data_IF_058577879810
#
_entry.id   IF_058577879810
#
_cell.length_a   1.000
_cell.length_b   1.000
_cell.length_c   1.000
_cell.angle_alpha   90.00
_cell.angle_beta   90.00
_cell.angle_gamma   90.00
#
_symmetry.space_group_name_H-M   'P 1'
#
loop_
_entity.id
_entity.type
_entity.pdbx_description
1 polymer ?
#
# COMPACT_ATOMS: atom_id res chain seq x y z
N UNK A 1 -4.21 5.60 5.50
CA UNK A 1 -4.40 4.25 4.61
C UNK A 1 -3.53 3.05 3.68
N UNK A 2 -3.91 2.17 3.91
CA UNK A 2 -2.94 1.60 2.67
C UNK A 2 -3.70 0.16 2.44
N UNK A 3 -3.57 0.36 0.80
CA UNK A 3 -4.26 -0.82 0.26
C UNK A 3 -3.07 -2.28 0.17
N UNK A 4 -3.77 -3.34 0.34
CA UNK A 4 -3.64 -4.37 0.24
C UNK A 4 -4.18 -4.72 -1.48
N UNK A 5 -3.48 -5.15 -2.42
CA UNK A 5 -4.08 -5.35 -3.44
C UNK A 5 -3.45 -6.93 -3.68
N UNK A 6 -3.95 -7.96 -3.93
CA UNK A 6 -3.35 -9.06 -4.60
C UNK A 6 -4.09 -9.61 -6.22
N UNK A 7 -3.08 -9.72 -7.17
CA UNK A 7 -3.63 -10.05 -8.53
C UNK A 7 -2.69 -10.88 -9.27
N UNK A 8 -3.59 -12.42 -9.74
CA UNK A 8 -2.35 -13.42 -9.80
C UNK A 8 -1.60 -13.75 -8.70
N UNK A 9 -1.81 -13.91 -7.70
CA UNK A 9 -0.80 -14.25 -6.20
C UNK A 9 0.29 -13.05 -6.41
N UNK A 10 0.12 -12.31 -6.28
CA UNK A 10 0.96 -11.51 -5.87
C UNK A 10 0.68 -10.00 -5.98
N UNK A 11 1.48 -9.13 -5.06
CA UNK A 11 0.96 -8.32 -3.76
C UNK A 11 1.71 -6.71 -4.38
N UNK A 12 0.63 -5.68 -4.49
CA UNK A 12 1.23 -4.68 -5.45
C UNK A 12 2.06 -3.94 -3.89
N UNK A 13 3.25 -3.58 -4.62
CA UNK A 13 4.53 -2.57 -3.71
C UNK A 13 4.24 -1.21 -4.58
N UNK A 14 4.89 -0.37 -3.97
CA UNK A 14 5.27 1.36 -4.66
C UNK A 14 6.33 1.45 -3.87
N UNK A 15 7.59 2.14 -4.16
CA UNK A 15 8.43 2.93 -3.44
C UNK A 15 7.75 3.32 -2.50
N UNK A 16 8.44 3.42 -0.92
CA UNK A 16 8.11 4.17 0.50
C UNK A 16 8.84 5.48 0.29
N UNK A 17 10.17 5.60 -0.44
CA UNK A 17 10.54 7.42 -0.30
C UNK A 17 10.65 7.43 -2.08
N UNK A 18 10.55 8.64 -2.38
CA UNK A 18 10.93 9.37 -3.73
C UNK A 18 12.04 9.35 -4.22
N UNK A 19 12.61 8.82 -5.13
CA UNK A 19 13.63 8.59 -6.07
C UNK A 19 14.81 7.81 -5.55
N UNK A 20 15.93 7.54 -5.64
CA UNK A 20 16.92 6.33 -4.75
C UNK A 20 17.35 6.81 -3.59
N UNK A 21 16.75 7.58 -2.79
CA UNK A 21 16.76 7.54 -1.14
C UNK A 21 16.62 6.12 -0.36
N UNK A 22 16.11 5.08 -0.80
CA UNK A 22 15.35 3.96 -0.06
C UNK A 22 15.57 2.98 -1.11
N UNK A 23 15.75 1.45 -0.85
CA UNK A 23 15.45 0.36 -1.78
C UNK A 23 13.88 -0.61 -0.97
N UNK A 24 13.30 0.55 0.08
CA UNK A 24 12.13 0.41 0.73
C UNK A 24 10.67 -0.05 -0.05
N UNK A 25 10.10 -0.99 -0.02
CA UNK A 25 8.74 -1.14 -0.53
C UNK A 25 7.91 -0.97 0.33
N UNK A 26 6.63 -0.44 0.18
CA UNK A 26 5.72 -0.33 0.78
C UNK A 26 3.85 -0.63 -0.06
N UNK A 27 2.80 -0.65 0.43
CA UNK A 27 1.70 -0.63 -0.02
C UNK A 27 0.99 0.73 -0.38
N UNK A 28 0.51 0.68 -1.67
CA UNK A 28 0.04 1.89 -2.45
C UNK A 28 -0.95 2.22 -1.00
N UNK A 29 -1.05 3.66 -1.06
CA UNK A 29 -1.64 4.16 0.24
C UNK A 29 -1.35 5.97 0.38
N UNK A 30 -2.28 6.28 1.38
CA UNK A 30 -1.23 8.18 2.09
C UNK A 30 -2.28 8.34 3.05
N UNK A 31 -2.48 9.37 3.19
CA UNK A 31 -3.23 10.36 4.43
C UNK A 31 -4.66 10.74 4.48
N UNK A 32 -5.57 10.72 5.67
CA UNK A 32 -6.90 10.81 5.01
C UNK A 32 -7.13 12.20 4.76
N UNK A 33 -7.42 12.63 4.03
CA UNK A 33 -8.48 13.40 3.37
C UNK A 33 -9.75 13.95 4.51
N UNK A 34 -9.96 14.57 5.10
CA UNK A 34 -10.93 14.84 5.55
C UNK A 34 -12.14 15.47 4.47
N UNK A 35 -13.48 14.78 4.99
CA UNK A 35 -14.78 15.08 4.36
C UNK A 35 -15.02 13.64 3.51
N UNK A 36 -14.23 12.81 3.17
CA UNK A 36 -14.19 11.36 2.72
C UNK A 36 -14.10 10.32 3.23
N UNK A 37 -14.68 9.32 2.88
CA UNK A 37 -14.72 8.16 3.75
C UNK A 37 -13.05 7.39 3.65
N UNK A 38 -12.89 6.39 4.24
CA UNK A 38 -11.26 6.08 4.22
C UNK A 38 -11.38 5.13 2.82
N UNK A 39 -12.74 4.38 2.62
CA UNK A 39 -12.79 3.77 1.41
C UNK A 39 -12.69 4.93 0.41
N UNK A 40 -13.10 5.89 0.04
CA UNK A 40 -12.86 6.72 -0.82
C UNK A 40 -11.84 7.46 -0.82
N UNK A 41 -10.67 7.63 -0.03
CA UNK A 41 -9.64 8.22 0.31
C UNK A 41 -8.72 7.36 -0.13
N UNK A 42 -8.98 6.18 -0.44
CA UNK A 42 -8.19 4.59 -1.17
C UNK A 42 -7.96 4.96 -2.21
N UNK A 43 -9.17 4.59 -2.61
CA UNK A 43 -9.36 4.69 -4.30
C UNK A 43 -8.79 5.98 -4.61
N UNK A 44 -8.76 6.81 -4.10
CA UNK A 44 -8.40 7.50 -4.81
C UNK A 44 -6.40 7.86 -4.83
N UNK A 45 -6.15 7.86 -3.17
CA UNK A 45 -4.73 7.61 -3.30
C UNK A 45 -4.09 6.65 -4.13
N UNK A 46 -4.32 4.66 -4.62
CA UNK A 46 -4.16 3.78 -5.44
C UNK A 46 -3.74 4.76 -7.00
N UNK A 47 -5.34 5.57 -7.29
CA UNK A 47 -4.89 5.89 -8.75
C UNK A 47 -3.95 6.95 -9.06
N UNK A 48 -3.81 7.83 -8.09
CA UNK A 48 -2.99 9.04 -8.40
C UNK A 48 -1.86 7.96 -8.26
N UNK A 49 -1.17 7.24 -7.59
CA UNK A 49 0.13 6.38 -7.18
C UNK A 49 -0.09 5.57 -8.09
N UNK A 50 -0.91 4.70 -8.70
CA UNK A 50 -0.24 3.64 -9.42
C UNK A 50 -1.20 3.84 -10.72
N UNK A 51 -2.31 4.75 -10.96
CA UNK A 51 -2.84 4.39 -11.99
C UNK A 51 -4.13 3.26 -12.38
N UNK A 52 -3.85 2.70 -11.09
CA UNK A 52 -5.00 1.53 -11.13
C UNK A 52 -6.31 2.20 -10.39
N UNK A 53 -6.94 0.93 -10.57
CA UNK A 53 -8.73 1.23 -10.44
C UNK A 53 -9.00 0.02 -9.18
N UNK A 54 -9.04 0.71 -8.29
CA UNK A 54 -9.38 -0.74 -7.20
C UNK A 54 -11.06 -0.53 -6.64
N UNK A 55 -11.50 -1.78 -6.23
CA UNK A 55 -12.54 -1.53 -5.15
C UNK A 55 -12.13 -2.03 -3.56
N UNK A 56 -12.75 -1.03 -2.56
CA UNK A 56 -11.92 -1.44 -1.24
C UNK A 56 -12.61 -2.42 -0.53
N UNK A 57 -12.09 -3.48 0.17
CA UNK A 57 -12.67 -4.20 0.90
C UNK A 57 -12.29 -3.94 2.65
N UNK A 58 -12.77 -5.44 2.99
CA UNK A 58 -12.53 -4.92 4.27
C UNK A 58 -10.86 -4.85 5.04
N UNK A 59 -11.03 -3.91 6.32
CA UNK A 59 -9.77 -3.83 6.65
C UNK A 59 -9.06 -4.99 7.59
N UNK A 60 -7.71 -5.34 6.96
CA UNK A 60 -6.77 -6.34 7.62
C UNK A 60 -5.47 -6.83 8.36
N UNK A 61 -5.46 -5.17 8.66
CA UNK A 61 -3.81 -4.81 9.47
C UNK A 61 -4.16 -3.55 9.60
N UNK A 62 -3.66 -3.49 10.95
CA UNK A 62 -3.69 -1.62 11.55
C UNK A 62 -2.23 -1.65 12.17
N UNK A 63 -1.45 -0.98 11.45
CA UNK A 63 -0.52 -0.68 12.15
C UNK A 63 -0.07 0.53 12.63
N UNK A 64 0.47 0.37 13.76
CA UNK A 64 0.86 1.44 14.74
C UNK A 64 2.53 1.45 14.71
N UNK A 65 2.80 2.79 14.41
CA UNK A 65 4.12 3.53 14.55
C UNK A 65 4.34 4.44 15.19
N UNK A 66 5.45 4.15 16.67
CA UNK A 66 5.09 5.20 17.87
C UNK A 66 6.66 5.58 17.79
N UNK A 67 7.34 6.63 17.77
CA UNK A 67 8.91 6.43 17.70
C UNK A 67 8.82 8.00 18.94
N UNK A 68 9.23 7.52 20.16
CA UNK A 68 8.75 8.56 21.27
C UNK A 68 10.02 10.06 21.35
N UNK A 69 11.22 9.54 20.97
CA UNK A 69 12.37 10.34 21.12
C UNK A 69 11.81 11.37 19.80
N UNK A 70 11.33 11.43 18.68
CA UNK A 70 10.76 12.51 17.87
C UNK A 70 9.64 12.99 18.08
N UNK A 71 8.57 12.36 18.89
CA UNK A 71 7.03 12.46 19.00
C UNK A 71 6.49 11.97 18.02
N UNK A 72 7.11 11.21 17.08
CA UNK A 72 6.01 11.37 15.82
C UNK A 72 5.16 9.67 16.18
N UNK A 73 3.83 9.57 15.54
CA UNK A 73 3.15 8.48 16.15
C UNK A 73 1.78 8.86 14.98
N UNK A 74 1.89 7.36 14.26
CA UNK A 74 1.06 6.99 12.89
C UNK A 74 0.50 5.83 13.16
N UNK A 75 -0.83 5.86 13.28
CA UNK A 75 -1.58 4.73 13.27
C UNK A 75 -2.02 4.51 11.44
N UNK A 76 -1.97 3.13 11.11
CA UNK A 76 -2.07 3.08 9.50
C UNK A 76 -2.96 2.07 9.53
N UNK A 77 -4.28 2.38 8.70
CA UNK A 77 -5.64 1.16 8.54
C UNK A 77 -4.74 0.61 6.94
N UNK A 78 -5.02 -0.93 6.88
CA UNK A 78 -4.52 -1.54 5.54
C UNK A 78 -6.08 -2.01 4.94
N UNK A 79 -6.39 -2.03 4.32
CA UNK A 79 -7.77 -2.59 3.71
C UNK A 79 -7.26 -3.33 2.45
N UNK A 80 -7.97 -4.64 2.27
CA UNK A 80 -7.96 -5.68 1.10
C UNK A 80 -8.86 -4.85 0.13
N UNK A 81 -7.68 -4.79 -0.94
CA UNK A 81 -8.84 -4.34 -2.03
C UNK A 81 -8.61 -5.39 -3.44
N UNK A 82 -9.65 -5.43 -4.41
CA UNK A 82 -9.93 -5.76 -5.64
C UNK A 82 -9.53 -5.31 -6.71
N UNK A 83 -8.36 -5.84 -7.96
CA UNK A 83 -8.29 -4.53 -8.77
C UNK A 83 -9.35 -5.08 -9.77
N UNK A 84 -9.98 -4.04 -10.26
CA UNK A 84 -10.80 -3.39 -11.05
C UNK A 84 -10.12 -2.89 -12.39
N UNK A 85 -11.35 -3.91 -13.32
CA UNK A 85 -10.94 -3.82 -15.12
C UNK A 85 -10.10 -4.40 -15.39
N UNK A 86 -8.85 -4.99 -14.46
CA UNK A 86 -7.74 -5.92 -14.97
C UNK A 86 -6.68 -5.23 -15.76
N UNK A 87 -5.60 -5.64 -15.85
CA UNK A 87 -4.65 -5.15 -17.00
C UNK A 87 -3.70 -4.10 -16.36
N UNK A 88 -2.65 -4.04 -16.93
CA UNK A 88 -1.29 -2.84 -16.63
C UNK A 88 -1.88 -1.53 -15.99
N UNK A 89 -1.06 -1.31 -15.59
CA UNK A 89 -1.25 0.85 -15.31
C UNK A 89 -1.21 1.57 -16.69
N UNK A 90 -1.87 2.42 -17.08
CA UNK A 90 -1.42 3.30 -17.96
C UNK A 90 -0.27 3.28 -18.50
N UNK A 91 0.37 3.35 -19.55
CA UNK A 91 1.54 3.43 -20.16
C UNK A 91 1.47 4.72 -19.56
N UNK A 92 2.86 5.53 -19.34
CA UNK A 92 3.69 6.56 -18.69
C UNK A 92 2.85 7.20 -17.72
N UNK A 93 1.96 5.99 -17.20
CA UNK A 93 1.28 7.56 -15.94
C UNK A 93 2.28 7.52 -14.90
N UNK A 94 2.16 8.98 -13.95
CA UNK A 94 3.07 8.89 -12.94
C UNK A 94 2.17 9.94 -11.97
N UNK A 95 2.30 9.71 -10.71
CA UNK A 95 2.02 10.21 -9.49
C UNK A 95 2.15 12.01 -9.58
N UNK A 96 1.01 12.35 -9.47
CA UNK A 96 1.20 13.83 -9.38
C UNK A 96 1.65 14.36 -8.54
N UNK A 97 1.87 14.22 -7.23
CA UNK A 97 3.14 14.07 -5.87
C UNK A 97 4.29 13.76 -6.29
N UNK A 98 4.54 13.35 -7.11
CA UNK A 98 6.00 12.52 -7.66
C UNK A 98 6.57 11.87 -6.41
N UNK A 99 5.92 10.88 -5.50
CA UNK A 99 6.27 10.43 -4.57
C UNK A 99 6.60 8.86 -4.59
N UNK A 100 5.50 8.50 -5.70
CA UNK A 100 5.58 6.95 -6.08
C UNK A 100 6.31 7.04 -7.88
N UNK A 101 7.08 6.58 -8.15
CA UNK A 101 7.84 6.34 -9.54
C UNK A 101 8.27 5.02 -9.98
N UNK A 102 7.87 4.10 -8.42
CA UNK A 102 7.86 2.78 -9.05
C UNK A 102 7.04 1.55 -8.46
N UNK A 103 6.70 0.53 -9.11
CA UNK A 103 5.93 -0.01 -8.86
C UNK A 103 6.48 -1.47 -8.74
N UNK A 104 5.13 -2.73 -8.39
CA UNK A 104 6.41 -3.92 -8.66
C UNK A 104 5.41 -4.65 -7.93
N UNK A 105 4.91 -6.03 -8.42
CA UNK A 105 4.18 -6.82 -8.58
C UNK A 105 4.65 -8.20 -8.05
N UNK A 106 4.66 -8.34 -6.58
CA UNK A 106 5.52 -8.86 -6.14
C UNK A 106 5.10 -10.34 -5.70
N UNK A 107 5.62 -11.89 -6.05
CA UNK A 107 5.47 -12.80 -5.53
C UNK A 107 5.47 -13.33 -4.01
N UNK A 108 4.68 -14.35 -4.15
CA UNK A 108 5.22 -14.40 -2.14
C UNK A 108 6.22 -15.17 -1.97
N UNK A 109 7.10 -15.55 -2.73
CA UNK A 109 8.65 -16.32 -2.49
C UNK A 109 8.87 -15.22 -2.67
N UNK A 110 9.23 -14.07 -3.52
CA UNK A 110 10.08 -12.93 -4.11
C UNK A 110 10.12 -11.90 -3.23
N UNK A 111 8.73 -12.11 -1.87
CA UNK A 111 8.57 -10.78 -0.99
C UNK A 111 9.59 -10.81 0.00
N UNK A 112 10.29 -11.97 0.32
CA UNK A 112 10.95 -12.46 1.54
C UNK A 112 12.60 -11.50 1.03
N UNK A 113 12.66 -11.30 -0.19
CA UNK A 113 14.46 -11.22 -0.49
C UNK A 113 14.12 -9.52 -0.49
N UNK A 114 12.95 -8.79 -0.34
CA UNK A 114 12.37 -7.50 -0.55
C UNK A 114 12.35 -6.86 1.06
N UNK A 115 12.68 -5.43 1.14
CA UNK A 115 12.61 -4.89 1.87
C UNK A 115 11.23 -4.16 2.00
N UNK A 116 10.28 -4.93 3.00
CA UNK A 116 9.11 -4.37 3.03
C UNK A 116 8.40 -4.36 4.35
N UNK A 117 7.74 -2.79 4.42
CA UNK A 117 7.21 -2.04 5.45
C UNK A 117 5.55 -1.92 5.84
N UNK A 118 5.37 -2.96 6.46
CA UNK A 118 5.74 -3.28 7.81
C UNK A 118 5.96 -4.70 7.60
N UNK A 119 6.76 -4.81 8.56
CA UNK A 119 6.94 -6.33 8.51
C UNK A 119 6.18 -7.48 8.65
N UNK A 120 5.31 -7.03 9.10
CA UNK A 120 3.87 -8.08 9.14
C UNK A 120 3.27 -7.65 7.80
N UNK A 121 3.39 -7.43 7.16
CA UNK A 121 2.90 -6.95 5.64
C UNK A 121 2.66 -7.94 4.75
N UNK A 122 3.95 -8.60 4.59
CA UNK A 122 4.26 -9.84 3.64
C UNK A 122 3.34 -11.46 4.48
N UNK A 123 3.06 -11.22 5.93
CA UNK A 123 2.00 -12.59 6.51
C UNK A 123 1.06 -11.93 6.02
N UNK A 124 0.59 -10.64 5.73
CA UNK A 124 -0.81 -10.61 6.45
C UNK A 124 -1.12 -10.48 4.70
N UNK A 125 -0.67 -10.01 3.22
CA UNK A 125 -0.94 -10.08 2.32
C UNK A 125 -1.82 -11.27 1.63
N UNK A 126 -1.52 -12.56 2.29
CA UNK A 126 -2.06 -13.73 1.61
C UNK A 126 -2.86 -14.57 2.76
N UNK A 127 -2.92 -14.22 3.58
CA UNK A 127 -4.04 -14.97 4.69
C UNK A 127 -5.42 -13.83 5.00
N UNK A 128 -6.32 -14.49 5.67
CA UNK A 128 -7.71 -14.12 6.00
C UNK A 128 -7.38 -13.27 7.67
N UNK A 129 -8.42 -12.68 7.89
CA UNK A 129 -8.61 -11.96 9.07
C UNK A 129 -8.45 -10.15 9.24
N UNK A 130 -8.01 -9.61 10.88
CA UNK A 130 -7.51 -8.69 10.85
C UNK A 130 -6.51 -9.01 11.79
N UNK A 131 -5.17 -8.16 11.31
CA UNK A 131 -4.08 -8.29 12.36
C UNK A 131 -3.90 -6.79 13.13
N UNK A 132 -3.02 -6.83 14.08
CA UNK A 132 -2.47 -5.82 14.54
C UNK A 132 -1.33 -5.71 14.76
N UNK A 133 -0.37 -4.73 14.33
CA UNK A 133 1.22 -4.31 14.64
C UNK A 133 1.49 -3.38 14.99
N UNK A 134 1.73 -3.42 16.24
CA UNK A 134 2.54 -2.48 17.13
C UNK A 134 3.20 -1.86 16.88
#
# INVERSE_FOLDING_TARGET
MRAVVLAEGRLLLVNAWPGAQSDMWAAPGGGVETGRSLPDNLVREVREETGLWVEVGAPCLVNEFHEPASGFHQVEIFFRCRLVGGGPPPEGWRDPEGVVDRLRWAGREEIGTLRVKPDSLPRIAWQNGIAYDP
#
